data_IF_308762915054
#
_entry.id   IF_308762915054
#
_cell.length_a   1.000
_cell.length_b   1.000
_cell.length_c   1.000
_cell.angle_alpha   90.00
_cell.angle_beta   90.00
_cell.angle_gamma   90.00
#
_symmetry.space_group_name_H-M   'P 1'
#
loop_
_entity.id
_entity.type
_entity.pdbx_description
1 polymer ?
#
# COMPACT_ATOMS: atom_id res chain seq x y z
N UNK A 1 -14.70 -28.90 41.62
CA UNK A 1 -13.83 -28.18 41.30
C UNK A 1 -12.91 -29.20 40.17
N UNK A 2 -12.57 -28.11 39.42
CA UNK A 2 -11.94 -28.92 38.12
C UNK A 2 -10.54 -28.44 38.74
N UNK A 3 -9.57 -29.42 38.54
CA UNK A 3 -8.17 -29.56 38.66
C UNK A 3 -7.17 -28.34 37.90
N UNK A 4 -7.06 -27.35 38.35
CA UNK A 4 -6.33 -26.11 37.36
C UNK A 4 -4.92 -26.75 36.78
N UNK A 5 -4.51 -27.77 37.18
CA UNK A 5 -3.30 -28.40 36.67
C UNK A 5 -3.25 -28.98 35.49
N UNK A 6 -4.16 -30.41 34.82
CA UNK A 6 -4.19 -30.68 34.02
C UNK A 6 -5.43 -30.44 33.55
N UNK A 7 -5.24 -29.93 31.61
CA UNK A 7 -6.81 -29.45 30.83
C UNK A 7 -6.45 -30.93 30.32
N UNK A 8 -7.85 -31.34 30.45
CA UNK A 8 -8.76 -32.55 29.99
C UNK A 8 -8.81 -31.97 28.71
N UNK A 9 -9.49 -33.03 28.01
CA UNK A 9 -9.66 -32.36 26.45
C UNK A 9 -9.01 -31.90 25.90
N UNK A 10 -7.86 -31.64 25.49
CA UNK A 10 -7.19 -30.95 24.66
C UNK A 10 -7.29 -31.14 22.97
N UNK A 11 -7.60 -30.61 22.25
CA UNK A 11 -7.97 -30.95 20.77
C UNK A 11 -6.82 -30.57 20.37
N UNK A 12 -6.21 -31.18 19.25
CA UNK A 12 -4.86 -30.87 18.59
C UNK A 12 -5.31 -31.06 17.08
N UNK A 13 -5.03 -30.29 16.25
CA UNK A 13 -4.43 -30.61 15.22
C UNK A 13 -6.03 -30.78 14.29
N UNK A 14 -7.14 -29.87 14.69
CA UNK A 14 -8.42 -29.73 14.18
C UNK A 14 -9.38 -31.02 14.06
N UNK A 15 -8.87 -31.74 15.27
CA UNK A 15 -9.63 -33.04 15.56
C UNK A 15 -10.88 -32.72 16.57
N UNK A 16 -11.75 -33.11 16.71
CA UNK A 16 -13.04 -33.14 17.26
C UNK A 16 -12.75 -33.58 18.77
N UNK A 17 -12.03 -34.86 19.09
CA UNK A 17 -11.86 -36.20 19.95
C UNK A 17 -10.54 -36.07 20.10
N UNK A 18 -9.87 -36.58 21.02
CA UNK A 18 -8.67 -36.41 22.04
C UNK A 18 -8.25 -37.63 21.30
N UNK A 19 -6.76 -37.43 21.11
CA UNK A 19 -5.81 -38.84 21.14
C UNK A 19 -5.51 -39.92 21.74
N UNK A 20 -6.32 -41.23 21.34
CA UNK A 20 -6.38 -42.18 22.13
C UNK A 20 -8.00 -42.12 22.65
N UNK A 21 -9.00 -41.26 21.87
CA UNK A 21 -9.89 -41.74 21.83
C UNK A 21 -10.74 -43.19 21.17
N UNK A 22 -9.54 -44.02 20.79
CA UNK A 22 -9.96 -45.03 19.57
C UNK A 22 -8.89 -45.70 19.43
N UNK A 23 -9.29 -47.52 19.79
CA UNK A 23 -8.08 -48.03 19.60
C UNK A 23 -8.08 -49.22 18.49
N UNK A 24 -7.39 -49.12 17.54
CA UNK A 24 -7.06 -49.90 16.84
C UNK A 24 -6.62 -51.76 16.49
N UNK A 25 -7.69 -52.61 16.45
CA UNK A 25 -7.21 -53.70 17.12
C UNK A 25 -6.30 -54.72 16.03
N UNK A 26 -6.45 -54.05 14.92
CA UNK A 26 -5.61 -54.63 13.82
C UNK A 26 -4.13 -54.21 13.51
N UNK A 27 -4.11 -52.66 13.92
CA UNK A 27 -2.81 -52.03 14.13
C UNK A 27 -2.14 -51.89 15.34
N UNK A 28 -3.10 -52.81 16.73
CA UNK A 28 -2.61 -52.65 18.00
C UNK A 28 -1.89 -51.38 18.77
N UNK A 29 -2.19 -50.18 18.30
CA UNK A 29 -2.42 -48.62 17.98
C UNK A 29 -3.52 -48.02 18.64
N UNK A 30 -3.33 -46.72 19.45
CA UNK A 30 -4.72 -45.78 19.40
C UNK A 30 -4.37 -44.40 18.62
N UNK A 31 -5.23 -44.36 18.34
CA UNK A 31 -5.44 -43.21 17.42
C UNK A 31 -6.91 -41.98 17.81
N UNK A 32 -7.00 -41.35 16.68
CA UNK A 32 -8.41 -40.12 17.18
C UNK A 32 -9.55 -40.88 16.58
N UNK A 33 -10.73 -40.78 17.61
CA UNK A 33 -12.04 -41.48 17.07
C UNK A 33 -12.79 -40.90 15.82
N UNK A 34 -12.85 -39.46 15.69
CA UNK A 34 -13.50 -38.51 14.83
C UNK A 34 -12.95 -38.49 13.05
N UNK A 35 -11.59 -39.43 12.91
CA UNK A 35 -11.03 -39.51 12.04
C UNK A 35 -10.12 -40.82 11.48
N UNK A 36 -10.26 -41.62 12.72
CA UNK A 36 -9.92 -42.86 12.66
C UNK A 36 -7.84 -43.08 12.53
N UNK A 37 -7.74 -41.59 12.68
CA UNK A 37 -6.15 -41.39 12.06
C UNK A 37 -5.28 -42.21 13.20
N UNK A 38 -3.77 -43.24 12.83
CA UNK A 38 -2.82 -43.69 13.55
C UNK A 38 -1.92 -43.10 14.06
N UNK A 39 -1.89 -41.81 13.58
CA UNK A 39 -0.74 -40.35 13.49
C UNK A 39 -1.01 -39.08 14.17
N UNK A 40 -0.90 -39.21 15.61
CA UNK A 40 -1.05 -37.92 16.00
C UNK A 40 -0.59 -36.55 15.89
N UNK A 41 0.44 -36.15 14.52
CA UNK A 41 0.88 -35.09 14.21
C UNK A 41 -0.16 -35.06 12.75
N UNK A 42 -1.19 -36.21 12.32
CA UNK A 42 -1.65 -35.70 11.36
C UNK A 42 -2.97 -34.89 11.42
N UNK A 43 -3.42 -33.59 10.11
CA UNK A 43 -4.36 -32.87 10.95
C UNK A 43 -6.19 -33.71 10.51
N UNK A 44 -7.16 -33.32 11.17
CA UNK A 44 -8.18 -33.86 11.09
C UNK A 44 -8.97 -34.25 9.49
N UNK A 45 -8.75 -35.34 8.59
CA UNK A 45 -9.14 -35.15 7.48
C UNK A 45 -10.68 -34.80 7.15
N UNK A 46 -11.68 -34.88 8.40
CA UNK A 46 -12.78 -35.06 8.31
C UNK A 46 -12.91 -33.26 8.65
N UNK A 47 -12.30 -32.56 8.64
CA UNK A 47 -11.95 -31.28 9.36
C UNK A 47 -11.57 -30.19 8.34
N UNK A 48 -10.54 -30.95 7.30
CA UNK A 48 -9.60 -30.44 6.28
C UNK A 48 -10.52 -30.06 5.28
N UNK A 49 -10.24 -28.45 4.99
CA UNK A 49 -10.98 -27.90 3.85
C UNK A 49 -10.32 -28.12 2.81
N UNK A 50 -11.09 -28.94 1.61
CA UNK A 50 -9.92 -28.68 0.51
C UNK A 50 -8.80 -28.20 0.54
N UNK A 51 -7.98 -28.60 0.58
CA UNK A 51 -6.34 -28.40 0.17
C UNK A 51 -6.17 -27.70 -1.38
N UNK A 52 -5.86 -26.90 -1.19
CA UNK A 52 -6.11 -25.68 -2.52
C UNK A 52 -4.80 -25.69 -2.69
N UNK A 53 -4.12 -26.33 -3.36
CA UNK A 53 -2.73 -25.93 -3.68
C UNK A 53 -2.69 -24.86 -4.58
N UNK A 54 -2.67 -23.60 -3.95
CA UNK A 54 -1.76 -22.55 -4.42
C UNK A 54 -0.93 -21.82 -3.77
N UNK A 55 0.21 -22.42 -4.95
CA UNK A 55 1.52 -21.52 -4.91
C UNK A 55 2.39 -20.82 -3.38
N UNK A 56 3.22 -21.99 -2.86
CA UNK A 56 4.22 -21.25 -2.00
C UNK A 56 4.41 -19.68 -2.93
N UNK A 57 4.17 -18.60 -2.99
CA UNK A 57 4.36 -17.74 -3.26
C UNK A 57 4.89 -16.53 -2.01
N UNK A 58 5.97 -16.92 -1.22
CA UNK A 58 6.33 -16.06 0.51
C UNK A 58 5.71 -14.46 -0.09
N UNK A 59 4.74 -14.57 0.46
CA UNK A 59 3.96 -13.52 1.47
C UNK A 59 4.92 -12.59 1.89
N UNK A 60 5.09 -10.80 0.97
CA UNK A 60 5.29 -9.81 2.41
C UNK A 60 3.76 -9.23 2.79
N UNK A 61 2.76 -10.29 2.65
CA UNK A 61 1.17 -8.94 3.08
C UNK A 61 1.38 -10.00 4.72
N UNK A 62 2.31 -10.49 5.45
CA UNK A 62 2.27 -11.16 6.93
C UNK A 62 2.46 -9.76 7.86
N UNK A 63 2.28 -9.08 7.60
CA UNK A 63 2.25 -7.18 8.48
C UNK A 63 1.61 -6.39 7.50
N UNK A 64 0.72 -6.29 6.44
CA UNK A 64 -0.24 -5.48 6.05
C UNK A 64 -0.93 -5.11 7.11
N UNK A 65 -1.32 -3.36 7.39
CA UNK A 65 -2.20 -3.38 8.88
C UNK A 65 -3.74 -3.10 7.80
N UNK A 66 -4.45 -4.30 8.46
CA UNK A 66 -5.40 -5.03 8.76
C UNK A 66 -6.77 -3.52 8.19
N UNK A 67 -6.82 -2.65 9.42
CA UNK A 67 -7.39 -1.89 9.39
C UNK A 67 -6.71 -0.63 9.90
N UNK A 68 -7.18 0.56 9.95
CA UNK A 68 -6.28 1.84 10.34
C UNK A 68 -5.92 1.88 11.23
N UNK A 69 -6.32 1.53 12.30
CA UNK A 69 -6.25 1.28 13.99
C UNK A 69 -4.93 0.82 14.21
N UNK A 70 -4.41 -0.15 13.12
CA UNK A 70 -3.15 -1.63 13.13
C UNK A 70 -2.06 -0.40 12.35
N UNK A 71 -2.44 0.56 11.96
CA UNK A 71 -1.70 1.35 11.28
C UNK A 71 -0.03 1.95 12.28
N UNK A 72 1.29 1.66 12.06
CA UNK A 72 2.47 2.08 13.25
C UNK A 72 2.44 3.32 12.84
N UNK A 73 2.79 4.21 13.68
CA UNK A 73 3.15 5.75 13.31
C UNK A 73 4.20 6.09 12.44
N UNK A 74 4.20 7.13 11.53
CA UNK A 74 5.16 7.58 10.71
C UNK A 74 6.57 7.32 10.83
N UNK A 75 7.10 7.37 12.47
CA UNK A 75 8.46 6.93 12.98
C UNK A 75 8.95 5.82 12.99
N UNK A 76 7.87 4.56 12.63
CA UNK A 76 8.63 3.25 12.60
C UNK A 76 8.80 2.88 10.95
N UNK A 77 8.77 3.77 10.21
CA UNK A 77 8.97 3.94 8.68
C UNK A 77 10.27 4.14 8.76
N UNK A 78 11.42 3.61 8.10
CA UNK A 78 12.49 4.12 7.24
C UNK A 78 12.84 5.21 6.58
N UNK A 79 11.51 4.98 5.37
CA UNK A 79 10.72 5.75 3.96
C UNK A 79 9.77 6.12 4.56
N UNK A 80 9.73 7.48 4.07
CA UNK A 80 8.37 8.49 3.81
C UNK A 80 7.22 8.32 3.25
N UNK A 81 8.17 7.29 2.03
CA UNK A 81 7.28 7.73 0.91
C UNK A 81 6.37 5.86 0.86
N UNK A 82 7.15 5.05 1.62
CA UNK A 82 6.45 3.70 2.19
C UNK A 82 5.36 4.22 3.48
N UNK A 83 5.59 4.40 4.02
CA UNK A 83 4.25 5.35 5.29
C UNK A 83 3.46 5.46 4.23
N UNK A 84 3.14 6.66 3.73
CA UNK A 84 2.52 7.34 2.67
C UNK A 84 1.63 6.11 1.32
N UNK A 85 2.13 5.32 0.97
CA UNK A 85 1.72 3.82 0.65
C UNK A 85 0.73 2.72 1.47
N UNK A 86 1.43 2.51 2.30
CA UNK A 86 0.92 1.60 3.38
C UNK A 86 -0.37 2.37 4.29
N UNK A 87 -0.11 3.74 4.29
CA UNK A 87 -1.55 4.61 5.03
C UNK A 87 -2.89 4.32 3.52
N UNK A 88 -2.46 4.88 2.41
CA UNK A 88 -3.56 4.67 1.51
C UNK A 88 -4.00 3.40 1.23
N UNK A 89 -3.04 2.15 1.25
CA UNK A 89 -3.63 0.62 1.00
C UNK A 89 -4.48 0.60 2.40
N UNK A 90 -4.34 0.66 3.58
CA UNK A 90 -5.03 0.72 4.63
C UNK A 90 -6.52 1.28 4.39
N UNK A 91 -6.34 2.64 4.31
CA UNK A 91 -7.37 3.79 4.00
C UNK A 91 -8.39 2.74 3.54
N UNK A 92 -7.53 2.53 1.98
CA UNK A 92 -8.69 1.78 0.75
C UNK A 92 -9.25 -0.05 1.24
N UNK A 93 -8.41 -0.27 1.63
CA UNK A 93 -8.88 -1.66 2.52
C UNK A 93 -10.00 -1.03 3.20
N UNK A 94 -9.63 -0.45 3.93
CA UNK A 94 -10.70 0.10 4.91
C UNK A 94 -12.01 0.37 4.23
N UNK A 95 -11.99 1.71 3.13
CA UNK A 95 -13.42 2.27 2.65
C UNK A 95 -14.32 0.85 2.32
N UNK A 96 -12.87 -0.13 1.17
CA UNK A 96 -13.84 -1.29 0.49
C UNK A 96 -14.71 -2.02 2.15
N UNK A 97 -14.06 -2.37 2.97
CA UNK A 97 -14.93 -2.83 4.06
C UNK A 97 -16.23 -2.46 4.71
N UNK A 98 -15.94 -0.70 4.51
CA UNK A 98 -17.74 -0.28 5.36
C UNK A 98 -18.04 0.05 3.89
N UNK A 99 -17.98 0.52 3.15
CA UNK A 99 -19.02 0.03 1.90
C UNK A 99 -19.58 -1.25 1.85
N UNK A 100 -19.16 -2.20 2.02
CA UNK A 100 -20.07 -3.43 2.51
C UNK A 100 -20.98 -3.52 3.14
N UNK A 101 -20.62 -3.44 4.56
CA UNK A 101 -21.01 -3.04 5.73
C UNK A 101 -22.30 -2.10 6.34
N UNK A 102 -22.02 -1.10 5.72
CA UNK A 102 -22.66 0.28 6.84
C UNK A 102 -23.51 1.01 5.09
N UNK A 103 -24.62 0.60 5.02
CA UNK A 103 -25.30 1.90 4.29
C UNK A 103 -25.58 3.23 4.30
N UNK A 104 -25.14 3.96 5.55
CA UNK A 104 -24.78 4.97 5.39
C UNK A 104 -23.56 5.59 4.69
N UNK A 105 -22.42 5.08 4.90
CA UNK A 105 -21.13 5.03 4.55
C UNK A 105 -21.49 5.24 2.39
N UNK A 106 -22.10 4.24 2.03
CA UNK A 106 -22.47 4.10 0.45
C UNK A 106 -23.42 5.11 0.55
N UNK A 107 -24.38 5.72 0.86
CA UNK A 107 -24.97 6.90 0.63
C UNK A 107 -24.36 7.89 0.77
N UNK A 108 -23.28 7.87 1.46
CA UNK A 108 -22.41 9.47 2.04
C UNK A 108 -21.11 9.53 0.84
N UNK A 109 -21.12 8.73 0.91
CA UNK A 109 -19.72 8.79 -0.42
C UNK A 109 -20.29 8.18 -1.56
N UNK A 110 -21.86 7.96 -2.33
CA UNK A 110 -21.88 8.35 -3.44
C UNK A 110 -21.70 6.28 -4.11
N UNK A 111 -22.79 6.39 -5.52
CA UNK A 111 -22.72 5.28 -6.04
C UNK A 111 -21.16 4.69 -6.63
N UNK A 112 -19.73 5.26 -6.86
CA UNK A 112 -18.42 5.30 -7.00
C UNK A 112 -18.33 3.88 -6.16
N UNK A 113 -18.15 2.67 -6.89
CA UNK A 113 -17.81 1.77 -6.02
C UNK A 113 -16.39 1.58 -5.60
N UNK A 114 -15.75 0.57 -4.61
CA UNK A 114 -14.70 0.86 -4.46
C UNK A 114 -13.35 0.56 -4.84
N UNK A 115 -13.77 -0.01 -5.92
CA UNK A 115 -12.83 -0.43 -7.15
C UNK A 115 -12.54 1.09 -8.24
N UNK A 116 -13.68 1.79 -8.45
CA UNK A 116 -13.66 3.01 -9.24
C UNK A 116 -12.36 4.07 -8.93
N UNK A 117 -12.49 3.98 -7.24
CA UNK A 117 -11.38 4.65 -6.17
C UNK A 117 -9.99 4.15 -6.44
N UNK A 118 -9.96 2.67 -5.90
CA UNK A 118 -8.87 2.30 -6.21
C UNK A 118 -8.43 2.29 -7.79
N UNK A 119 -9.27 2.41 -8.84
CA UNK A 119 -8.88 2.48 -10.22
C UNK A 119 -7.85 3.88 -10.00
N UNK A 120 -8.59 4.86 -9.31
CA UNK A 120 -8.56 6.31 -9.83
C UNK A 120 -6.88 6.52 -9.41
N UNK A 121 -6.70 5.77 -7.82
CA UNK A 121 -5.29 6.19 -6.97
C UNK A 121 -4.69 5.03 -7.99
N UNK A 122 -4.58 4.03 -8.70
CA UNK A 122 -3.43 3.27 -8.85
C UNK A 122 -2.47 3.62 -9.67
N UNK A 123 -2.68 5.03 -10.50
CA UNK A 123 -1.41 5.86 -10.83
C UNK A 123 -0.66 6.66 -9.78
N UNK A 124 -0.98 6.78 -8.34
CA UNK A 124 -0.59 7.59 -7.76
C UNK A 124 0.21 6.64 -7.21
N UNK A 125 -0.39 5.01 -6.52
CA UNK A 125 0.10 4.28 -5.64
C UNK A 125 1.47 3.70 -6.70
N UNK A 126 1.14 3.39 -7.77
CA UNK A 126 2.44 3.10 -8.53
C UNK A 126 3.36 4.36 -8.89
N UNK A 127 3.10 5.40 -8.27
CA UNK A 127 4.00 6.59 -8.31
C UNK A 127 5.22 6.87 -7.20
N UNK A 128 4.07 6.36 -5.97
CA UNK A 128 4.75 6.39 -4.37
C UNK A 128 5.60 5.09 -4.39
N UNK A 129 5.19 3.70 -4.73
CA UNK A 129 5.73 2.52 -4.87
C UNK A 129 7.18 2.70 -5.62
N UNK A 130 7.08 3.51 -6.81
CA UNK A 130 8.09 4.08 -7.75
C UNK A 130 9.62 4.59 -6.90
N UNK A 131 9.01 5.29 -6.28
CA UNK A 131 9.38 6.65 -5.30
C UNK A 131 10.11 6.05 -3.97
N UNK A 132 9.61 4.92 -3.31
CA UNK A 132 10.41 4.57 -2.85
C UNK A 132 11.95 3.34 -2.73
N UNK A 133 12.84 3.25 -1.95
CA UNK A 133 14.05 3.36 -2.38
C UNK A 133 13.41 1.35 -2.19
N UNK A 134 12.75 0.45 -1.61
CA UNK A 134 12.53 -0.29 -1.19
C UNK A 134 11.91 -0.83 -2.51
N UNK A 135 12.31 -2.38 -2.88
CA UNK A 135 12.01 -3.34 -3.64
C UNK A 135 10.75 -4.04 -3.24
N UNK A 136 9.81 -4.73 -4.39
CA UNK A 136 9.08 -5.69 -4.18
C UNK A 136 9.26 -6.92 -5.25
N UNK A 137 8.47 -7.63 -4.99
CA UNK A 137 8.29 -8.72 -5.81
C UNK A 137 7.50 -8.89 -7.06
N UNK A 138 7.65 -8.93 -8.16
CA UNK A 138 7.17 -8.37 -9.74
C UNK A 138 7.65 -7.12 -10.23
N UNK A 139 8.25 -6.60 -9.44
CA UNK A 139 8.21 -4.92 -9.57
C UNK A 139 9.44 -5.44 -10.68
N UNK A 140 9.14 -4.32 -12.38
CA UNK A 140 10.50 -4.30 -13.20
C UNK A 140 11.75 -3.33 -12.78
N UNK A 141 12.93 -3.57 -12.93
CA UNK A 141 14.00 -3.12 -12.38
C UNK A 141 14.98 -3.04 -13.25
N UNK A 142 15.71 -2.14 -13.57
CA UNK A 142 17.09 -2.15 -14.29
C UNK A 142 18.47 -2.77 -13.51
N UNK A 143 18.81 -3.67 -14.05
CA UNK A 143 20.14 -4.63 -13.66
C UNK A 143 21.72 -3.88 -14.01
N UNK A 144 22.66 -3.54 -13.33
CA UNK A 144 23.69 -3.24 -13.79
C UNK A 144 24.64 -4.81 -14.04
N UNK A 145 25.32 -5.28 -15.07
CA UNK A 145 26.06 -6.15 -15.02
C UNK A 145 27.23 -6.12 -15.33
N UNK A 146 28.11 -5.98 -14.15
CA UNK A 146 29.68 -5.31 -14.67
C UNK A 146 30.33 -6.59 -15.30
N UNK A 147 30.36 -7.81 -16.05
CA UNK A 147 30.74 -8.34 -17.20
C UNK A 147 30.58 -7.59 -18.31
N UNK A 148 29.14 -7.24 -18.43
CA UNK A 148 28.99 -6.40 -19.76
C UNK A 148 28.84 -4.73 -19.76
N UNK A 149 29.43 -4.21 -18.85
CA UNK A 149 29.70 -2.89 -18.35
C UNK A 149 28.46 -2.07 -18.81
N UNK A 150 27.30 -2.47 -18.49
CA UNK A 150 25.74 -2.11 -19.34
C UNK A 150 24.96 -2.38 -18.51
N UNK A 151 23.47 -1.68 -18.46
CA UNK A 151 22.24 -1.84 -17.75
C UNK A 151 21.44 -2.31 -18.48
N UNK A 152 20.43 -3.39 -18.34
CA UNK A 152 19.67 -4.46 -18.62
C UNK A 152 18.74 -4.04 -18.81
N UNK A 153 17.63 -3.83 -19.19
CA UNK A 153 15.95 -3.40 -19.48
C UNK A 153 15.01 -3.88 -18.84
N UNK A 154 15.49 -5.29 -18.80
CA UNK A 154 14.56 -6.70 -18.38
C UNK A 154 14.44 -6.99 -17.11
N UNK A 155 15.22 -6.22 -16.14
CA UNK A 155 15.10 -7.17 -14.63
C UNK A 155 13.83 -6.60 -14.06
N UNK A 156 13.35 -7.98 -13.61
CA UNK A 156 12.05 -8.27 -12.73
C UNK A 156 12.42 -8.75 -11.32
N UNK A 157 12.18 -7.90 -9.89
CA UNK A 157 12.19 -8.94 -8.77
C UNK A 157 11.53 -10.17 -8.72
N UNK A 158 12.10 -11.36 -8.12
CA UNK A 158 11.32 -12.42 -7.90
C UNK A 158 11.07 -12.77 -6.70
N UNK A 159 12.27 -12.54 -5.26
CA UNK A 159 11.89 -12.36 -3.93
C UNK A 159 12.62 -10.86 -3.42
N UNK A 160 11.86 -10.89 -2.49
CA UNK A 160 12.88 -10.12 -1.45
C UNK A 160 12.66 -10.80 -0.10
N UNK A 161 13.86 -11.07 0.52
CA UNK A 161 14.16 -11.83 1.82
C UNK A 161 14.70 -10.74 2.96
N UNK A 162 14.05 -10.57 4.12
CA UNK A 162 14.70 -9.90 5.07
C UNK A 162 15.34 -11.24 6.04
N UNK A 163 16.55 -11.33 5.96
CA UNK A 163 17.77 -11.98 6.74
C UNK A 163 18.06 -11.56 8.19
N UNK A 164 17.86 -11.84 9.47
CA UNK A 164 18.09 -11.39 10.53
C UNK A 164 19.59 -11.71 10.93
N UNK A 165 20.84 -11.84 10.36
CA UNK A 165 22.13 -11.53 10.97
C UNK A 165 22.74 -10.72 12.14
N UNK A 166 22.03 -11.23 13.23
CA UNK A 166 22.79 -10.29 14.79
C UNK A 166 21.83 -9.06 14.62
N UNK A 167 20.31 -9.38 14.54
CA UNK A 167 19.90 -7.99 15.42
C UNK A 167 19.28 -7.19 14.26
N UNK A 168 19.89 -7.09 12.94
CA UNK A 168 19.75 -6.35 12.35
C UNK A 168 19.18 -6.76 10.77
N UNK A 169 17.97 -6.33 10.27
CA UNK A 169 17.27 -6.99 9.23
C UNK A 169 17.95 -6.61 8.04
N UNK A 170 18.56 -7.75 7.50
CA UNK A 170 19.75 -7.20 6.30
C UNK A 170 18.92 -8.20 5.07
N UNK A 171 18.09 -7.15 4.19
CA UNK A 171 17.20 -7.23 3.31
C UNK A 171 18.52 -7.65 2.16
N UNK A 172 17.99 -8.77 1.42
CA UNK A 172 18.74 -9.55 -0.02
C UNK A 172 17.44 -9.26 -0.87
N UNK A 173 17.80 -8.95 -2.49
CA UNK A 173 16.76 -8.87 -3.70
C UNK A 173 17.15 -9.75 -4.59
N UNK A 174 16.00 -10.59 -4.91
CA UNK A 174 16.67 -11.83 -6.20
C UNK A 174 16.03 -11.31 -7.29
N UNK A 175 16.80 -11.23 -8.10
CA UNK A 175 16.82 -10.38 -9.89
C UNK A 175 16.51 -11.64 -10.60
N UNK A 176 16.05 -11.29 -11.62
CA UNK A 176 15.85 -12.03 -13.06
C UNK A 176 16.32 -10.82 -13.78
N UNK A 177 17.55 -11.24 -14.83
CA UNK A 177 17.43 -10.51 -16.10
C UNK A 177 17.85 -11.49 -16.83
N UNK A 178 17.03 -10.49 -18.66
CA UNK A 178 17.89 -11.42 -19.41
C UNK A 178 18.62 -10.75 -20.42
N UNK A 179 19.59 -11.96 -21.41
CA UNK A 179 20.94 -11.35 -21.47
C UNK A 179 21.00 -10.45 -23.11
N UNK A 180 19.30 -11.68 -23.74
CA UNK A 180 19.36 -11.44 -24.90
C UNK A 180 17.55 -12.31 -25.00
N UNK A 181 17.10 -11.63 -26.22
CA UNK A 181 15.55 -12.24 -26.02
C UNK A 181 15.94 -13.46 -26.06
N UNK A 182 16.57 -14.16 -26.59
CA UNK A 182 16.52 -15.68 -26.77
C UNK A 182 17.91 -16.64 -25.49
N UNK A 183 18.06 -15.64 -24.82
CA UNK A 183 18.94 -16.35 -23.27
C UNK A 183 17.99 -16.65 -22.12
N UNK A 184 18.24 -17.83 -21.47
CA UNK A 184 17.75 -18.38 -20.16
C UNK A 184 17.97 -17.07 -19.33
N UNK A 185 16.77 -17.13 -18.76
CA UNK A 185 16.82 -15.96 -17.41
C UNK A 185 17.72 -16.16 -16.46
N UNK A 186 18.41 -15.24 -16.02
CA UNK A 186 19.80 -15.24 -15.10
C UNK A 186 19.07 -15.07 -14.00
N UNK A 187 19.38 -15.13 -12.76
CA UNK A 187 19.14 -14.69 -11.59
C UNK A 187 19.87 -14.55 -10.36
N UNK A 188 20.11 -13.36 -9.82
CA UNK A 188 21.28 -12.69 -8.83
C UNK A 188 20.59 -12.29 -7.70
N UNK A 189 21.25 -12.74 -6.44
CA UNK A 189 21.12 -12.17 -5.22
C UNK A 189 21.87 -11.21 -4.98
N UNK A 190 21.04 -9.87 -4.70
CA UNK A 190 21.92 -8.66 -4.07
C UNK A 190 21.61 -8.15 -3.06
N UNK A 191 22.66 -8.27 -2.36
CA UNK A 191 23.01 -7.49 -1.06
C UNK A 191 22.34 -6.35 -0.56
N UNK A 192 22.34 -5.73 0.43
CA UNK A 192 21.88 -4.30 0.76
C UNK A 192 22.64 -3.54 0.34
N UNK A 193 23.76 -3.68 0.63
CA UNK A 193 24.87 -2.68 0.22
C UNK A 193 25.15 -2.24 -1.09
N UNK A 194 24.91 -3.42 -1.99
CA UNK A 194 25.40 -3.33 -3.16
C UNK A 194 23.91 -2.89 -3.91
N UNK A 195 22.92 -2.94 -3.24
CA UNK A 195 21.62 -2.19 -4.46
C UNK A 195 21.84 -0.99 -5.25
N UNK A 196 22.33 0.11 -4.47
CA UNK A 196 22.24 1.27 -4.88
C UNK A 196 23.04 1.23 -6.51
N UNK A 197 24.22 0.68 -6.60
CA UNK A 197 25.12 0.36 -7.91
C UNK A 197 24.40 -0.63 -8.27
N UNK A 198 23.79 -1.82 -8.26
CA UNK A 198 23.47 -2.58 -9.38
C UNK A 198 22.01 -2.96 -9.23
N UNK A 199 21.29 -1.84 -8.97
CA UNK A 199 19.75 -2.34 -9.25
C UNK A 199 19.54 -0.79 -9.14
N UNK A 200 18.60 -0.39 -10.22
CA UNK A 200 17.62 1.06 -10.42
C UNK A 200 15.94 0.63 -10.66
N UNK A 201 15.27 1.54 -9.82
CA UNK A 201 13.95 1.22 -10.59
C UNK A 201 13.69 1.58 -12.10
N UNK A 202 12.67 0.97 -12.67
CA UNK A 202 12.41 1.20 -14.10
C UNK A 202 11.28 2.09 -14.40
N UNK A 203 10.52 2.24 -13.09
CA UNK A 203 9.51 3.14 -13.58
C UNK A 203 10.03 4.84 -12.80
N UNK A 204 10.21 5.70 -13.50
CA UNK A 204 10.25 7.37 -13.53
C UNK A 204 9.13 7.88 -12.81
N UNK A 205 9.60 8.24 -11.36
CA UNK A 205 8.73 9.00 -11.01
C UNK A 205 8.24 10.86 -11.25
N UNK A 206 7.14 10.80 -12.42
CA UNK A 206 6.87 12.00 -12.92
C UNK A 206 6.22 13.21 -11.74
N UNK A 207 6.57 12.98 -10.16
CA UNK A 207 5.66 13.52 -9.22
C UNK A 207 6.73 14.21 -8.75
N UNK A 208 6.79 15.41 -8.36
CA UNK A 208 8.34 16.10 -7.94
C UNK A 208 7.94 16.00 -6.32
N UNK A 209 9.75 16.23 -5.93
CA UNK A 209 9.63 15.99 -4.28
C UNK A 209 8.88 16.53 -3.36
N UNK A 210 8.69 17.62 -3.61
CA UNK A 210 8.11 18.44 -2.74
C UNK A 210 6.77 18.54 -2.84
N UNK A 211 5.90 17.28 -3.95
CA UNK A 211 4.34 17.30 -4.03
C UNK A 211 4.32 16.06 -3.18
N UNK A 212 5.22 15.21 -3.06
CA UNK A 212 5.70 14.14 -2.53
C UNK A 212 5.45 14.19 -1.19
N UNK A 213 6.53 14.84 -0.56
CA UNK A 213 6.20 15.47 0.77
C UNK A 213 5.26 16.19 1.39
N UNK A 214 4.22 16.43 0.65
CA UNK A 214 2.61 17.17 0.78
C UNK A 214 2.21 16.04 0.57
N UNK A 215 2.21 14.86 0.24
CA UNK A 215 0.87 13.69 0.11
C UNK A 215 1.35 12.99 1.23
N UNK A 216 3.06 12.42 1.54
CA UNK A 216 3.25 12.20 2.96
C UNK A 216 2.78 12.84 4.44
N UNK A 217 2.64 14.31 4.02
CA UNK A 217 2.47 15.47 5.01
C UNK A 217 0.66 14.43 5.31
N UNK A 218 0.20 14.58 4.22
CA UNK A 218 -1.67 14.67 4.51
C UNK A 218 -1.96 13.38 5.17
N UNK A 219 -0.90 12.15 4.48
CA UNK A 219 -1.62 10.69 5.29
C UNK A 219 -0.77 11.24 6.77
N UNK A 220 0.06 11.69 7.42
CA UNK A 220 0.24 11.86 8.77
C UNK A 220 -0.36 12.44 9.66
N UNK A 221 -0.86 13.60 8.84
CA UNK A 221 -2.01 14.25 9.69
C UNK A 221 -3.25 13.90 9.59
N UNK A 222 -3.67 12.50 8.84
CA UNK A 222 -4.74 12.06 8.39
C UNK A 222 -4.75 10.58 9.66
N UNK A 223 -3.73 9.65 9.72
CA UNK A 223 -2.96 9.18 10.47
C UNK A 223 -2.99 9.95 12.40
N UNK A 224 -2.73 10.88 12.69
CA UNK A 224 -3.04 11.74 13.96
C UNK A 224 -4.07 12.28 14.18
N UNK A 225 -5.27 11.89 13.17
CA UNK A 225 -6.63 12.76 13.32
C UNK A 225 -6.54 14.04 13.09
N UNK A 226 -5.65 14.65 12.53
CA UNK A 226 -5.62 16.30 12.26
C UNK A 226 -6.38 16.99 10.78
N UNK A 227 -7.73 16.27 10.73
CA UNK A 227 -8.15 16.69 9.34
C UNK A 227 -8.20 18.06 8.55
N UNK A 228 -8.53 18.84 9.57
CA UNK A 228 -8.26 20.40 9.58
C UNK A 228 -7.19 20.60 8.61
N UNK A 229 -5.97 20.45 9.55
CA UNK A 229 -4.89 20.50 8.92
C UNK A 229 -4.31 20.12 7.86
N UNK A 230 -4.90 18.34 7.63
CA UNK A 230 -4.57 17.93 6.18
C UNK A 230 -5.30 18.34 5.49
N UNK A 231 -6.49 19.07 5.39
CA UNK A 231 -7.30 19.67 4.32
C UNK A 231 -6.25 20.98 4.01
N UNK A 232 -5.86 21.72 4.64
CA UNK A 232 -5.37 23.18 4.32
C UNK A 232 -3.74 22.17 3.58
N UNK A 233 -2.62 21.26 4.05
CA UNK A 233 -2.03 20.49 2.95
C UNK A 233 -2.41 20.39 1.83
N UNK A 234 -3.75 19.64 1.70
CA UNK A 234 -4.21 19.40 -0.02
C UNK A 234 -4.47 20.59 0.12
N UNK A 235 -4.87 21.24 -0.10
CA UNK A 235 -5.67 22.95 -0.89
C UNK A 235 -4.15 23.48 -1.10
N UNK A 236 -2.73 23.17 -0.49
CA UNK A 236 -1.91 23.69 -0.86
C UNK A 236 -1.44 23.02 -2.00
N UNK A 237 -1.05 21.57 -1.84
CA UNK A 237 -1.06 20.33 -3.18
C UNK A 237 -1.45 21.15 -3.99
N UNK A 238 -3.33 21.71 -4.40
CA UNK A 238 -4.12 21.19 -4.99
C UNK A 238 -3.92 22.61 -6.00
N UNK A 239 -3.62 23.57 -5.38
CA UNK A 239 -3.73 25.11 -5.55
C UNK A 239 -2.50 25.74 -5.78
N UNK A 240 -1.60 25.49 -4.83
CA UNK A 240 -0.53 26.05 -4.70
C UNK A 240 -0.23 27.61 -4.36
N UNK A 241 1.13 28.27 -4.04
CA UNK A 241 0.57 29.66 -3.90
C UNK A 241 0.86 30.58 -5.01
N UNK A 242 0.68 30.40 -6.67
CA UNK A 242 0.35 30.64 -7.34
C UNK A 242 -0.27 31.77 -6.91
N UNK A 243 0.24 33.27 -7.44
CA UNK A 243 -0.83 34.18 -7.57
C UNK A 243 -2.21 34.47 -8.41
N UNK A 244 -1.98 33.71 -9.37
CA UNK A 244 -3.12 33.40 -10.47
C UNK A 244 -3.06 31.99 -11.07
N UNK A 245 -4.01 30.90 -10.43
CA UNK A 245 -4.14 29.67 -11.22
C UNK A 245 -5.06 29.38 -12.42
N UNK A 246 -5.10 30.01 -13.55
CA UNK A 246 -5.48 30.08 -13.99
C UNK A 246 -5.15 31.83 -15.12
N UNK A 247 -4.70 31.25 -16.64
CA UNK A 247 -4.86 32.37 -17.70
C UNK A 247 -5.90 33.48 -17.91
N UNK A 248 -5.60 34.53 -17.54
CA UNK A 248 -6.47 35.38 -17.14
C UNK A 248 -6.32 36.54 -18.52
N UNK A 249 -6.84 36.45 -19.32
CA UNK A 249 -6.72 37.67 -20.51
C UNK A 249 -8.41 38.88 -20.50
N UNK A 250 -8.12 39.47 -19.53
CA UNK A 250 -9.07 40.63 -19.34
C UNK A 250 -9.02 41.96 -20.96
N UNK A 251 -10.01 41.11 -21.79
CA UNK A 251 -10.23 42.56 -22.96
C UNK A 251 -11.24 43.05 -22.93
N UNK A 252 -11.48 44.13 -22.21
CA UNK A 252 -12.29 45.01 -21.94
C UNK A 252 -12.03 46.69 -23.10
N UNK A 253 -12.82 47.04 -23.91
CA UNK A 253 -12.88 48.55 -24.32
C UNK A 253 -12.96 49.20 -22.71
N UNK A 254 -11.68 49.29 -22.45
CA UNK A 254 -11.29 50.45 -20.81
C UNK A 254 -11.75 52.03 -21.58
N UNK A 255 -12.80 52.67 -21.45
CA UNK A 255 -12.93 53.36 -22.28
C UNK A 255 -11.71 54.98 -21.31
N UNK A 256 -10.65 54.42 -20.95
CA UNK A 256 -9.57 55.29 -20.09
C UNK A 256 -8.91 54.99 -20.75
N UNK A 257 -7.93 56.55 -21.96
CA UNK A 257 -6.29 56.07 -22.38
C UNK A 257 -4.92 55.80 -21.37
N UNK A 258 -5.14 55.19 -20.14
CA UNK A 258 -4.53 54.90 -19.59
C UNK A 258 -4.20 53.55 -19.47
N UNK A 259 -5.08 52.46 -19.89
CA UNK A 259 -4.99 50.96 -20.00
C UNK A 259 -4.16 50.45 -21.00
N UNK A 260 -3.42 49.67 -20.79
CA UNK A 260 -2.57 48.88 -22.46
C UNK A 260 -3.57 48.48 -23.10
N UNK A 261 -3.00 48.87 -24.83
CA UNK A 261 -4.35 48.92 -26.00
C UNK A 261 -4.30 47.18 -25.81
N UNK A 262 -3.45 46.65 -25.16
CA UNK A 262 -3.56 44.82 -25.87
C UNK A 262 -4.37 44.23 -24.56
N UNK A 263 -5.08 45.09 -23.51
CA UNK A 263 -5.63 44.41 -22.27
C UNK A 263 -5.02 43.92 -21.08
N UNK A 264 -5.13 43.25 -19.85
CA UNK A 264 -4.48 42.83 -18.50
C UNK A 264 -4.20 41.28 -19.35
N UNK A 265 -3.34 40.85 -19.44
CA UNK A 265 -3.02 39.95 -19.84
C UNK A 265 -1.66 39.02 -18.70
N UNK A 266 -2.57 38.08 -17.86
CA UNK A 266 -1.90 37.29 -16.48
C UNK A 266 -1.68 36.06 -17.23
N UNK A 267 -0.19 35.41 -16.81
CA UNK A 267 0.00 34.49 -17.22
C UNK A 267 -0.24 33.00 -15.75
N UNK A 268 -0.54 32.31 -15.82
CA UNK A 268 -0.76 31.18 -14.74
C UNK A 268 0.65 31.34 -14.07
N UNK A 269 0.66 31.57 -13.03
CA UNK A 269 2.00 31.45 -11.99
C UNK A 269 2.41 29.95 -11.57
N UNK A 270 1.53 29.21 -11.60
CA UNK A 270 1.78 28.12 -10.72
C UNK A 270 1.52 26.64 -11.65
N UNK A 271 2.13 25.44 -11.64
CA UNK A 271 2.11 24.08 -11.98
C UNK A 271 1.93 23.41 -11.26
N UNK A 272 0.22 23.80 -10.80
CA UNK A 272 0.17 22.51 -9.83
C UNK A 272 0.05 21.09 -9.92
N UNK A 273 -0.19 20.00 -9.39
CA UNK A 273 -0.34 18.83 -9.49
C UNK A 273 -1.54 17.81 -10.44
N UNK A 274 -2.43 19.21 -9.95
CA UNK A 274 -3.73 19.07 -10.82
C UNK A 274 -3.36 19.64 -12.31
N UNK A 275 -2.32 20.14 -12.91
CA UNK A 275 -2.70 20.39 -14.07
C UNK A 275 -2.71 19.19 -15.46
N UNK A 276 -1.52 18.18 -14.51
CA UNK A 276 -1.25 16.80 -14.76
C UNK A 276 -2.60 16.24 -15.13
N UNK A 277 -3.03 15.18 -16.15
CA UNK A 277 -4.00 14.48 -16.24
C UNK A 277 -4.04 13.51 -15.31
N UNK A 278 -2.85 12.42 -14.33
CA UNK A 278 -3.05 11.92 -13.85
C UNK A 278 -3.64 12.61 -12.60
N UNK A 279 -3.29 13.69 -12.03
CA UNK A 279 -3.35 14.50 -10.65
C UNK A 279 -4.71 14.93 -10.91
N UNK A 280 -5.38 14.79 -11.90
CA UNK A 280 -7.03 15.45 -11.81
C UNK A 280 -8.02 14.10 -11.24
N UNK A 281 -7.84 12.80 -12.05
CA UNK A 281 -7.79 11.97 -11.25
C UNK A 281 -8.11 11.27 -10.11
N UNK A 282 -7.05 11.69 -9.53
CA UNK A 282 -6.80 11.28 -8.24
C UNK A 282 -6.80 11.72 -7.17
N UNK A 283 -6.59 13.24 -7.31
CA UNK A 283 -6.68 13.98 -6.28
C UNK A 283 -8.12 14.46 -5.84
N UNK A 284 -9.29 14.44 -6.60
CA UNK A 284 -10.70 14.23 -5.89
C UNK A 284 -10.60 13.11 -4.90
N UNK A 285 -10.25 11.84 -5.83
CA UNK A 285 -10.26 10.79 -4.66
C UNK A 285 -9.56 10.67 -3.10
N UNK A 286 -8.40 11.21 -3.47
CA UNK A 286 -7.70 11.62 -2.11
C UNK A 286 -8.54 12.76 -1.18
N UNK A 287 -8.96 13.30 -1.53
CA UNK A 287 -10.04 14.63 -1.42
C UNK A 287 -11.29 13.52 -0.37
N UNK A 288 -11.68 12.92 -1.06
CA UNK A 288 -12.81 12.29 -0.37
C UNK A 288 -12.66 10.72 0.65
N UNK A 289 -10.87 10.14 0.53
CA UNK A 289 -10.72 8.96 1.33
C UNK A 289 -10.34 9.90 2.84
N UNK A 290 -9.85 10.83 2.47
CA UNK A 290 -9.59 12.11 4.25
C UNK A 290 -10.71 12.75 4.42
N UNK A 291 -12.16 12.42 3.71
CA UNK A 291 -13.50 12.76 4.58
C UNK A 291 -13.97 11.64 5.17
N UNK A 292 -13.96 10.51 4.19
CA UNK A 292 -13.90 9.08 4.97
C UNK A 292 -13.02 8.74 5.92
N UNK A 293 -11.46 9.13 6.41
CA UNK A 293 -11.10 8.57 7.24
C UNK A 293 -11.73 9.67 8.54
N UNK A 294 -12.33 10.38 8.20
CA UNK A 294 -13.04 11.59 9.79
C UNK A 294 -14.75 11.15 9.90
N UNK A 295 -15.31 10.22 8.87
CA UNK A 295 -16.16 9.26 9.20
C UNK A 295 -15.78 8.46 9.93
N UNK A 296 -15.06 7.44 9.48
CA UNK A 296 -14.40 6.26 9.92
C UNK A 296 -13.76 6.58 11.31
N UNK A 297 -13.21 7.82 11.80
CA UNK A 297 -12.14 7.35 12.91
C UNK A 297 -12.91 9.64 13.46
N UNK A 298 -14.07 9.95 14.22
CA UNK A 298 -13.92 11.20 13.86
C UNK A 298 -13.50 11.40 15.09
N UNK A 299 -13.21 13.06 14.91
CA UNK A 299 -12.67 13.79 15.94
C UNK A 299 -13.28 14.31 17.14
N UNK A 300 -12.99 14.16 18.37
CA UNK A 300 -13.77 14.43 19.56
C UNK A 300 -14.05 16.25 19.54
N UNK A 301 -12.80 16.67 18.87
CA UNK A 301 -12.82 18.79 18.43
C UNK A 301 -13.25 18.24 17.29
N UNK A 302 -14.48 19.51 17.07
CA UNK A 302 -15.62 20.11 15.71
C UNK A 302 -14.63 20.77 15.03
N UNK A 303 -13.62 21.55 15.83
CA UNK A 303 -12.77 22.48 15.17
C UNK A 303 -11.48 21.69 14.20
N UNK A 304 -11.35 20.63 14.47
CA UNK A 304 -10.26 19.91 14.01
C UNK A 304 -11.01 19.05 12.65
N UNK A 305 -12.62 19.26 12.24
CA UNK A 305 -12.88 18.65 11.12
C UNK A 305 -12.61 19.39 10.11
N UNK A 306 -12.80 18.83 9.09
CA UNK A 306 -12.72 18.98 7.61
C UNK A 306 -13.70 20.41 7.54
N UNK A 307 -13.67 21.16 6.93
CA UNK A 307 -14.40 21.72 6.27
C UNK A 307 -15.41 21.24 5.18
N UNK A 308 -16.94 21.59 5.26
CA UNK A 308 -17.81 20.64 4.27
C UNK A 308 -17.96 21.39 2.94
#
# INVERSE_FOLDING_TARGET
MQSSLYKENTFELGHSEVWGSWYDASAERWGYACCRELQRSKRCAANAAPAQDLEEGGDLEAGAPTCLDDLQPRSSFAEADLFALRWLQAVLREYRRQHQLDTACASRFGRSQPEEVERSLATLLQTLQASCQSFWKGEEVHVWSVGHNKWFKTGRVVAVRQTEEGGRAVGSVLVTFVETADSKPSRKWVSPANIPSVLRKAAEVKISRDDLDKIVRIAELCAEREYHAASQVYLELTVGHGRWHGDLSVKGITGCAKAPRNGFRVKKDSNGLLESTDGMQYMPCLKRLMAFCQFAHPNADVSKHMPE
#
